data_IF_197740173522
#
_entry.id   IF_197740173522
#
_cell.length_a   1.000
_cell.length_b   1.000
_cell.length_c   1.000
_cell.angle_alpha   90.00
_cell.angle_beta   90.00
_cell.angle_gamma   90.00
#
_symmetry.space_group_name_H-M   'P 1'
#
loop_
_entity.id
_entity.type
_entity.pdbx_description
1 polymer ?
#
# COMPACT_ATOMS: atom_id res chain seq x y z
N UNK A 1 -12.33 2.45 -10.31
CA UNK A 1 -12.82 3.70 -10.03
C UNK A 1 -12.62 4.86 -9.45
N UNK A 2 -11.74 4.57 -8.43
CA UNK A 2 -11.02 5.66 -7.70
C UNK A 2 -10.05 6.67 -8.04
N UNK A 3 -9.54 5.80 -9.53
CA UNK A 3 -8.51 6.44 -10.10
C UNK A 3 -8.78 7.53 -11.36
N UNK A 4 -9.90 7.04 -11.90
CA UNK A 4 -11.18 8.14 -12.24
C UNK A 4 -11.90 8.93 -11.94
N UNK A 5 -12.15 9.35 -10.83
CA UNK A 5 -12.63 10.05 -9.75
C UNK A 5 -11.10 10.94 -9.08
N UNK A 6 -9.88 10.83 -8.94
CA UNK A 6 -8.96 11.72 -9.02
C UNK A 6 -8.84 11.79 -9.73
N UNK A 7 -8.70 11.70 -11.23
CA UNK A 7 -7.92 12.38 -12.21
C UNK A 7 -9.17 13.40 -12.57
N UNK A 8 -10.26 13.14 -12.28
CA UNK A 8 -11.06 14.20 -12.80
C UNK A 8 -10.78 15.36 -11.94
N UNK A 9 -11.06 15.17 -10.74
CA UNK A 9 -10.41 16.24 -9.71
C UNK A 9 -8.62 17.14 -10.29
N UNK A 10 -7.69 16.34 -10.62
CA UNK A 10 -6.59 16.55 -11.07
C UNK A 10 -6.39 17.54 -12.27
N UNK A 11 -7.46 17.24 -13.36
CA UNK A 11 -7.32 17.35 -14.54
C UNK A 11 -8.76 18.00 -14.93
N UNK A 12 -9.45 18.90 -14.55
CA UNK A 12 -10.53 19.90 -15.01
C UNK A 12 -10.09 20.29 -16.50
N UNK A 13 -11.07 19.86 -17.61
CA UNK A 13 -10.94 20.76 -18.92
C UNK A 13 -10.93 21.98 -18.97
N UNK A 14 -9.38 22.59 -18.83
CA UNK A 14 -9.39 24.57 -18.61
C UNK A 14 -9.48 25.40 -20.00
N UNK A 15 -8.55 24.13 -20.76
CA UNK A 15 -8.49 24.97 -21.88
C UNK A 15 -9.60 24.89 -22.93
N UNK A 16 -9.76 25.28 -24.57
CA UNK A 16 -11.14 25.30 -25.62
C UNK A 16 -11.02 23.81 -26.35
N UNK A 17 -9.67 23.55 -26.14
CA UNK A 17 -9.99 22.22 -27.04
C UNK A 17 -9.58 21.21 -26.11
N UNK A 18 -9.76 21.18 -24.95
CA UNK A 18 -10.21 19.89 -23.59
C UNK A 18 -11.09 20.01 -23.80
N UNK A 19 -12.22 21.13 -23.98
CA UNK A 19 -13.53 20.76 -23.41
C UNK A 19 -14.02 20.54 -24.67
N UNK A 20 -14.89 19.05 -24.30
CA UNK A 20 -15.74 18.37 -25.61
C UNK A 20 -17.16 18.87 -25.44
N UNK A 21 -17.84 19.21 -24.13
CA UNK A 21 -19.06 19.32 -23.77
C UNK A 21 -18.86 20.54 -22.65
N UNK A 22 -19.26 22.01 -22.97
CA UNK A 22 -19.82 22.80 -22.28
C UNK A 22 -20.35 22.97 -20.72
N UNK A 23 -21.44 21.69 -20.25
CA UNK A 23 -21.98 21.27 -19.55
C UNK A 23 -21.27 20.09 -18.82
N UNK A 24 -20.06 19.60 -19.41
CA UNK A 24 -19.86 18.82 -17.97
C UNK A 24 -18.24 18.79 -18.44
N UNK A 25 -17.47 19.66 -17.27
CA UNK A 25 -16.60 20.17 -16.61
C UNK A 25 -15.46 18.30 -16.89
N UNK A 26 -15.54 17.70 -17.48
CA UNK A 26 -14.96 16.56 -17.24
C UNK A 26 -14.40 15.93 -18.67
N UNK A 27 -12.98 15.36 -18.69
CA UNK A 27 -12.28 14.79 -20.52
C UNK A 27 -12.13 13.41 -20.16
N UNK A 28 -12.20 12.43 -20.64
CA UNK A 28 -11.89 11.05 -20.98
C UNK A 28 -9.98 10.95 -20.87
N UNK A 29 -9.39 10.56 -19.66
CA UNK A 29 -8.49 10.35 -19.49
C UNK A 29 -8.09 8.85 -19.30
N UNK A 30 -7.36 8.24 -20.26
CA UNK A 30 -6.97 6.38 -20.31
C UNK A 30 -6.72 5.66 -18.85
N UNK A 31 -7.22 4.75 -18.52
CA UNK A 31 -6.95 3.87 -16.86
C UNK A 31 -6.38 2.98 -17.96
N UNK A 32 -5.70 2.13 -17.67
CA UNK A 32 -4.82 0.79 -17.95
C UNK A 32 -4.58 -0.10 -16.51
N UNK A 33 -5.19 -1.44 -17.19
CA UNK A 33 -5.56 -2.83 -16.23
C UNK A 33 -3.86 -2.42 -15.74
N UNK A 34 -3.21 -3.21 -14.43
CA UNK A 34 -1.87 -3.43 -14.04
C UNK A 34 -2.37 -5.13 -13.74
N UNK A 35 -1.45 -5.77 -15.00
CA UNK A 35 -1.69 -7.10 -14.56
C UNK A 35 -1.46 -7.76 -13.02
N UNK A 36 -0.15 -7.09 -12.30
CA UNK A 36 -0.13 -7.52 -11.19
C UNK A 36 -0.15 -7.31 -10.27
N UNK A 37 -0.92 -7.70 -9.57
CA UNK A 37 -2.29 -7.48 -8.39
C UNK A 37 -1.48 -7.84 -7.25
N UNK A 38 -0.88 -7.55 -6.03
CA UNK A 38 -0.60 -7.96 -4.67
C UNK A 38 -1.84 -8.64 -3.81
N UNK A 39 -2.83 -8.64 -4.40
CA UNK A 39 -4.25 -8.89 -3.63
C UNK A 39 -3.81 -10.71 -4.55
N UNK A 40 -4.15 -10.60 -5.26
CA UNK A 40 -3.71 -12.08 -6.59
C UNK A 40 -2.88 -13.05 -6.09
N UNK A 41 -1.65 -12.28 -5.52
CA UNK A 41 -0.35 -12.99 -5.25
C UNK A 41 -0.81 -13.73 -3.56
N UNK A 42 -1.50 -12.51 -2.86
CA UNK A 42 -1.63 -13.16 -1.73
C UNK A 42 -3.00 -14.26 -1.40
N UNK A 43 -4.04 -14.26 -2.09
CA UNK A 43 -5.45 -15.14 -2.16
C UNK A 43 -5.04 -15.98 -2.88
N UNK A 44 -4.56 -16.61 -4.41
CA UNK A 44 -4.30 -17.11 -5.28
C UNK A 44 -3.13 -18.04 -5.07
N UNK A 45 -2.87 -19.35 -4.49
CA UNK A 45 -1.91 -19.87 -4.20
C UNK A 45 -0.62 -20.15 -5.83
N UNK A 46 -1.71 -20.71 -6.75
CA UNK A 46 -1.24 -20.66 -8.27
C UNK A 46 -0.15 -19.87 -8.45
N UNK A 47 -0.73 -18.11 -8.37
CA UNK A 47 0.02 -17.09 -8.53
C UNK A 47 1.22 -17.10 -8.29
N UNK A 48 1.85 -17.45 -6.99
CA UNK A 48 3.11 -17.63 -6.69
C UNK A 48 3.00 -18.71 -5.52
N UNK A 49 3.55 -19.84 -5.37
CA UNK A 49 3.06 -21.26 -4.23
C UNK A 49 4.21 -20.49 -3.27
N UNK A 50 5.51 -20.03 -3.35
CA UNK A 50 6.44 -20.27 -2.44
C UNK A 50 5.81 -18.80 -1.57
N UNK A 51 5.32 -18.04 -2.03
CA UNK A 51 4.89 -17.14 -1.29
C UNK A 51 3.80 -17.39 -0.35
N UNK A 52 2.93 -17.79 -0.51
CA UNK A 52 1.95 -18.43 -0.08
C UNK A 52 2.02 -19.58 0.66
N UNK A 53 2.86 -19.93 0.86
CA UNK A 53 3.78 -20.95 2.18
C UNK A 53 4.37 -20.45 3.19
N UNK A 54 4.80 -19.64 2.73
CA UNK A 54 5.73 -18.64 3.94
C UNK A 54 4.90 -17.64 4.13
N UNK A 55 4.20 -17.28 3.58
CA UNK A 55 2.71 -16.26 4.34
C UNK A 55 2.23 -17.18 5.52
N UNK A 56 1.45 -18.06 5.26
CA UNK A 56 1.09 -19.55 5.52
C UNK A 56 1.34 -19.40 7.33
N UNK A 57 2.62 -19.69 6.81
CA UNK A 57 3.65 -20.12 8.08
C UNK A 57 3.54 -18.91 8.83
N UNK A 58 3.92 -17.52 8.66
CA UNK A 58 4.05 -16.37 9.21
C UNK A 58 2.47 -16.24 10.03
N UNK A 59 1.36 -16.55 9.37
CA UNK A 59 0.24 -16.06 9.94
C UNK A 59 -0.15 -16.92 11.00
N UNK A 60 0.09 -18.32 10.69
CA UNK A 60 -0.05 -19.31 11.48
C UNK A 60 1.34 -19.33 12.77
N UNK A 61 2.22 -18.72 12.49
CA UNK A 61 3.21 -18.38 13.64
C UNK A 61 2.30 -17.54 14.78
N UNK A 62 1.80 -16.25 13.90
CA UNK A 62 1.11 -15.07 14.38
C UNK A 62 -0.17 -15.38 15.14
N UNK A 63 -0.62 -16.31 14.71
CA UNK A 63 -1.91 -17.25 15.47
C UNK A 63 -1.83 -18.01 16.56
N UNK A 64 -0.48 -18.45 16.63
CA UNK A 64 -0.26 -19.14 18.14
C UNK A 64 0.54 -18.50 19.45
N UNK A 65 0.84 -16.89 18.91
CA UNK A 65 0.86 -15.95 19.90
C UNK A 65 -0.56 -15.48 20.22
N UNK A 66 -1.64 -15.83 19.43
CA UNK A 66 -2.89 -15.40 20.45
C UNK A 66 -2.86 -14.94 21.58
N UNK A 67 -2.60 -15.73 22.27
CA UNK A 67 -2.41 -15.68 23.66
C UNK A 67 -2.56 -14.21 24.31
N UNK A 68 -1.63 -13.41 23.33
CA UNK A 68 -1.21 -11.62 23.70
C UNK A 68 -2.23 -10.99 23.84
N UNK A 69 -3.52 -11.20 22.75
CA UNK A 69 -4.65 -10.82 22.40
C UNK A 69 -5.70 -11.50 23.13
N UNK A 70 -5.57 -12.73 23.82
CA UNK A 70 -6.53 -13.37 24.20
C UNK A 70 -7.66 -12.57 24.76
N UNK A 71 -7.76 -11.76 25.41
CA UNK A 71 -8.42 -10.65 26.16
C UNK A 71 -9.34 -9.49 25.30
N UNK A 72 -8.78 -9.01 24.24
CA UNK A 72 -9.54 -8.42 23.34
C UNK A 72 -10.02 -9.21 22.36
N UNK A 73 -9.42 -10.49 21.85
CA UNK A 73 -10.38 -11.51 20.99
C UNK A 73 -11.74 -12.19 21.64
N UNK A 74 -11.56 -12.73 23.43
CA UNK A 74 -12.49 -13.00 24.13
C UNK A 74 -13.83 -11.94 24.19
N UNK A 75 -13.34 -10.79 24.49
CA UNK A 75 -14.24 -9.44 24.35
C UNK A 75 -14.87 -9.31 23.64
N UNK A 76 -14.53 -9.25 22.28
CA UNK A 76 -14.57 -8.68 20.82
C UNK A 76 -15.92 -10.03 20.31
N UNK A 77 -15.93 -11.15 20.79
CA UNK A 77 -16.66 -12.71 20.74
C UNK A 77 -17.77 -12.25 21.52
N UNK A 78 -17.78 -11.92 22.97
CA UNK A 78 -18.38 -11.70 23.66
C UNK A 78 -19.59 -10.46 23.31
N UNK A 79 -19.52 -9.59 23.01
CA UNK A 79 -19.85 -8.26 21.92
C UNK A 79 -20.71 -8.79 20.84
N UNK A 80 -19.96 -9.36 20.00
CA UNK A 80 -20.22 -9.16 18.50
C UNK A 80 -21.19 -10.36 18.37
N UNK A 81 -21.14 -11.34 18.98
CA UNK A 81 -22.02 -12.86 18.81
C UNK A 81 -21.42 -13.45 17.55
N UNK A 82 -20.24 -13.00 17.04
CA UNK A 82 -19.11 -14.16 16.43
C UNK A 82 -17.97 -14.35 16.69
N UNK A 83 -17.50 -15.51 15.81
CA UNK A 83 -15.82 -16.45 16.58
C UNK A 83 -15.44 -15.02 16.21
N UNK A 84 -14.29 -14.68 16.73
CA UNK A 84 -12.85 -13.85 16.89
C UNK A 84 -12.27 -14.83 17.51
N UNK A 85 -11.49 -15.78 17.15
CA UNK A 85 -10.79 -16.78 17.75
C UNK A 85 -9.36 -16.52 17.56
N UNK A 86 -8.89 -16.01 16.08
CA UNK A 86 -6.98 -16.02 16.13
C UNK A 86 -7.21 -14.24 15.06
N UNK A 87 -6.11 -14.48 15.23
CA UNK A 87 -5.62 -13.30 14.84
C UNK A 87 -5.81 -12.22 13.28
N UNK A 88 -6.14 -13.75 12.26
CA UNK A 88 -6.39 -13.62 11.10
C UNK A 88 -8.00 -13.13 11.03
N UNK A 89 -9.16 -13.46 12.20
CA UNK A 89 -10.25 -13.18 11.76
C UNK A 89 -10.84 -11.58 12.38
N UNK A 90 -10.26 -11.21 13.02
CA UNK A 90 -9.85 -9.80 12.90
C UNK A 90 -10.10 -8.98 11.99
N UNK A 91 -9.52 -9.61 10.69
CA UNK A 91 -9.76 -8.75 9.22
C UNK A 91 -11.15 -8.20 8.95
N UNK A 92 -12.06 -8.93 9.30
CA UNK A 92 -13.20 -9.18 8.27
C UNK A 92 -14.06 -7.96 9.47
N UNK A 93 -13.63 -8.06 10.96
CA UNK A 93 -14.36 -7.28 11.58
C UNK A 93 -13.80 -5.95 11.63
N UNK A 94 -12.93 -5.61 11.69
CA UNK A 94 -12.28 -3.99 11.33
C UNK A 94 -12.64 -3.66 10.44
N UNK A 95 -12.88 -4.18 8.87
CA UNK A 95 -13.10 -4.23 7.71
C UNK A 95 -14.64 -3.65 7.90
N UNK A 96 -15.61 -4.40 8.11
CA UNK A 96 -16.90 -3.87 8.62
C UNK A 96 -17.07 -2.38 9.79
N UNK A 97 -16.44 -2.84 10.38
CA UNK A 97 -16.78 -1.01 11.13
C UNK A 97 -16.24 -0.27 11.14
N UNK A 98 -14.92 -0.81 9.84
CA UNK A 98 -14.03 0.87 9.54
C UNK A 98 -14.85 1.52 8.44
N UNK A 99 -15.73 0.51 7.74
CA UNK A 99 -16.66 1.27 6.46
C UNK A 99 -17.80 1.79 7.26
N UNK A 100 -19.01 0.78 8.02
CA UNK A 100 -19.85 1.34 8.77
C UNK A 100 -19.23 3.25 10.08
N UNK A 101 -18.06 3.20 10.27
CA UNK A 101 -17.34 4.39 11.25
C UNK A 101 -16.87 6.06 9.85
N UNK A 102 -16.38 4.95 9.03
CA UNK A 102 -15.98 5.97 7.49
C UNK A 102 -17.24 6.23 6.78
N UNK A 103 -18.65 5.63 6.64
CA UNK A 103 -20.22 6.00 5.88
C UNK A 103 -20.83 6.78 7.23
N UNK A 104 -20.08 7.07 7.76
CA UNK A 104 -21.59 7.63 9.32
C UNK A 104 -22.24 7.23 9.59
N UNK A 105 -22.49 5.65 9.28
CA UNK A 105 -23.57 5.03 10.03
C UNK A 105 -23.67 4.79 12.11
N UNK A 106 -24.42 5.23 12.24
CA UNK A 106 -25.29 6.27 13.47
C UNK A 106 -25.65 5.25 14.30
N UNK A 107 -26.31 3.81 13.99
CA UNK A 107 -26.64 2.72 14.68
C UNK A 107 -25.70 1.50 15.03
N UNK A 108 -24.61 1.87 15.40
CA UNK A 108 -23.03 1.16 16.17
C UNK A 108 -23.06 1.22 17.56
N UNK A 109 -23.10 -0.13 18.51
CA UNK A 109 -23.06 -0.22 19.74
C UNK A 109 -21.62 0.49 20.09
N UNK A 110 -22.42 1.32 21.35
CA UNK A 110 -21.52 2.29 22.06
C UNK A 110 -19.68 1.49 22.41
N UNK A 111 -19.72 -0.24 22.53
CA UNK A 111 -18.73 -0.45 22.29
C UNK A 111 -17.54 -0.56 21.51
N UNK A 112 -18.05 0.16 20.47
CA UNK A 112 -17.36 -0.33 18.93
C UNK A 112 -16.60 0.91 18.94
N UNK A 113 -16.95 2.25 19.16
CA UNK A 113 -15.81 3.45 19.41
C UNK A 113 -15.23 3.27 20.49
N UNK A 114 -14.88 2.52 21.44
CA UNK A 114 -14.40 2.31 22.69
C UNK A 114 -12.90 1.21 21.87
N UNK A 115 -13.00 0.36 21.54
CA UNK A 115 -12.38 -0.91 21.40
C UNK A 115 -11.45 -0.29 19.39
N UNK A 116 -12.34 0.24 18.59
CA UNK A 116 -11.67 0.38 17.48
C UNK A 116 -10.08 0.57 17.39
N UNK A 117 -9.92 1.41 18.48
CA UNK A 117 -8.43 1.65 18.26
C UNK A 117 -7.44 0.27 18.53
N UNK A 118 -8.06 -0.27 19.84
CA UNK A 118 -7.35 -1.58 19.64
C UNK A 118 -7.39 -2.46 18.55
N UNK A 119 -8.85 -2.65 17.54
CA UNK A 119 -8.53 -3.72 16.66
C UNK A 119 -8.24 -3.02 15.37
N UNK A 120 -7.97 -1.58 15.50
CA UNK A 120 -7.20 -1.35 14.13
C UNK A 120 -5.73 -1.92 14.36
N UNK A 121 -5.08 -1.68 15.85
CA UNK A 121 -3.90 -1.99 16.00
C UNK A 121 -3.47 -3.63 16.02
N UNK A 122 -4.73 -4.63 16.12
CA UNK A 122 -4.77 -5.83 15.58
C UNK A 122 -4.78 -6.22 14.28
N UNK A 123 -5.85 -5.21 13.50
CA UNK A 123 -5.43 -5.57 12.18
C UNK A 123 -4.38 -5.05 11.11
N UNK A 124 -3.57 -4.03 11.88
CA UNK A 124 -2.52 -3.39 11.10
C UNK A 124 -1.27 -4.52 11.32
N UNK A 125 -1.33 -5.31 12.63
CA UNK A 125 -0.65 -6.45 12.95
C UNK A 125 -0.36 -7.73 12.21
N UNK A 126 -1.69 -7.94 11.82
CA UNK A 126 -2.47 -8.93 10.80
C UNK A 126 -1.73 -8.68 9.14
N UNK A 127 -2.02 -7.53 9.10
CA UNK A 127 -1.40 -6.63 7.58
C UNK A 127 0.10 -7.12 7.02
N UNK A 128 0.85 -6.40 8.18
CA UNK A 128 2.02 -6.74 8.48
C UNK A 128 2.82 -7.91 8.69
N UNK A 129 1.97 -9.12 8.83
CA UNK A 129 2.29 -10.54 8.75
C UNK A 129 1.44 -11.06 7.65
N UNK A 130 0.38 -10.72 7.19
CA UNK A 130 -0.11 -11.31 5.85
C UNK A 130 0.59 -10.95 4.61
N UNK A 131 1.34 -9.58 4.41
CA UNK A 131 2.36 -9.22 3.35
C UNK A 131 3.47 -8.77 3.56
N UNK A 132 4.22 -9.33 4.80
CA UNK A 132 5.84 -8.64 5.15
C UNK A 132 6.47 -9.47 6.27
N UNK A 133 5.88 -10.51 6.73
CA UNK A 133 6.65 -10.31 7.86
C UNK A 133 7.89 -11.25 7.87
N UNK A 134 8.40 -11.11 6.48
CA UNK A 134 9.88 -12.36 6.21
C UNK A 134 10.43 -11.41 4.95
N UNK A 135 11.39 -11.24 4.96
CA UNK A 135 12.36 -10.59 3.94
C UNK A 135 12.01 -11.36 2.52
N UNK A 136 12.04 -12.23 2.73
CA UNK A 136 11.16 -13.64 1.62
C UNK A 136 9.76 -12.91 0.54
N UNK A 137 9.10 -12.88 2.06
CA UNK A 137 7.15 -12.51 1.34
C UNK A 137 7.97 -11.04 1.16
N UNK A 138 8.56 -9.98 1.88
CA UNK A 138 8.69 -8.64 0.86
C UNK A 138 9.59 -8.54 -0.88
N UNK A 139 10.28 -9.53 -0.96
CA UNK A 139 10.78 -9.70 -1.93
C UNK A 139 9.76 -10.67 -3.19
N UNK A 140 9.22 -11.68 -2.76
CA UNK A 140 8.05 -11.95 -3.75
C UNK A 140 6.88 -11.22 -4.10
N UNK A 141 6.54 -10.73 -3.09
CA UNK A 141 5.42 -9.91 -3.33
C UNK A 141 5.73 -8.35 -3.88
N UNK A 142 6.60 -7.44 -3.00
CA UNK A 142 6.91 -6.23 -3.63
C UNK A 142 7.54 -6.39 -4.79
N UNK A 143 8.88 -7.07 -4.96
CA UNK A 143 9.73 -7.27 -6.03
C UNK A 143 9.32 -6.80 -7.65
N UNK A 144 8.37 -7.29 -7.97
CA UNK A 144 8.27 -7.12 -9.15
C UNK A 144 7.58 -5.65 -9.61
N UNK A 145 6.95 -4.79 -8.48
CA UNK A 145 6.62 -3.64 -8.72
C UNK A 145 8.17 -2.53 -8.49
N UNK A 146 8.87 -2.82 -7.69
CA UNK A 146 10.07 -2.20 -7.26
C UNK A 146 10.89 -2.47 -8.63
N UNK A 147 10.58 -3.60 -9.84
CA UNK A 147 11.49 -2.95 -11.02
C UNK A 147 10.89 -2.50 -12.08
N UNK A 148 9.64 -2.50 -12.03
CA UNK A 148 8.45 -1.32 -12.67
C UNK A 148 9.16 0.28 -12.07
N UNK A 149 9.25 0.53 -10.65
CA UNK A 149 9.30 1.42 -10.54
C UNK A 149 11.08 1.97 -10.71
N UNK A 150 11.58 1.28 -10.41
CA UNK A 150 13.29 1.57 -10.73
C UNK A 150 13.33 1.49 -12.77
N UNK A 151 12.67 1.11 -13.17
CA UNK A 151 13.14 1.23 -14.69
C UNK A 151 12.41 2.35 -14.68
N UNK A 152 11.23 2.90 -14.37
CA UNK A 152 10.43 4.28 -14.73
C UNK A 152 11.60 5.21 -14.08
N UNK A 153 11.96 5.28 -12.97
CA UNK A 153 13.03 6.25 -12.68
C UNK A 153 13.86 5.85 -13.31
N UNK A 154 14.93 5.29 -13.58
CA UNK A 154 16.03 5.67 -14.77
C UNK A 154 15.84 5.24 -15.90
N UNK A 155 14.32 5.25 -16.57
CA UNK A 155 14.44 5.88 -17.49
C UNK A 155 13.79 7.79 -17.73
N UNK A 156 13.81 8.09 -16.46
CA UNK A 156 13.34 9.28 -16.11
C UNK A 156 14.78 10.01 -16.08
N UNK A 157 15.68 9.84 -15.71
CA UNK A 157 16.96 10.31 -15.29
C UNK A 157 17.56 10.33 -16.96
N UNK A 158 16.99 9.75 -18.14
CA UNK A 158 18.25 9.28 -19.42
C UNK A 158 17.15 10.86 -19.80
N UNK A 159 15.46 10.58 -19.89
CA UNK A 159 14.64 11.65 -20.72
C UNK A 159 14.71 13.02 -20.05
N UNK A 160 15.20 13.58 -18.53
CA UNK A 160 15.31 14.86 -17.90
C UNK A 160 14.26 15.55 -18.06
N UNK A 161 13.79 16.64 -18.36
CA UNK A 161 12.41 17.54 -18.30
C UNK A 161 11.50 16.95 -19.67
N UNK A 162 11.71 15.89 -20.77
CA UNK A 162 10.75 15.35 -21.40
C UNK A 162 10.35 14.10 -20.61
N UNK A 163 9.55 13.62 -21.49
CA UNK A 163 8.67 12.81 -21.24
C UNK A 163 7.87 12.32 -20.03
N UNK A 164 7.69 10.94 -18.96
CA UNK A 164 6.84 11.21 -18.25
C UNK A 164 7.02 11.76 -17.07
N UNK A 165 6.34 12.68 -16.76
CA UNK A 165 6.17 13.78 -15.42
C UNK A 165 4.94 13.15 -13.97
N UNK A 166 4.00 12.15 -13.86
CA UNK A 166 3.44 11.57 -13.72
C UNK A 166 3.29 10.19 -13.62
N UNK A 167 3.74 8.94 -12.68
CA UNK A 167 3.20 7.85 -12.88
C UNK A 167 2.44 7.43 -11.93
N UNK A 168 0.85 6.85 -12.11
CA UNK A 168 -0.16 7.12 -11.03
C UNK A 168 -0.97 5.51 -11.21
N UNK A 169 -1.02 4.56 -9.81
CA UNK A 169 -1.31 3.67 -9.70
C UNK A 169 -2.37 3.57 -8.42
N UNK A 170 -3.99 3.04 -9.24
CA UNK A 170 -5.03 2.74 -8.14
C UNK A 170 -5.23 1.29 -7.40
N UNK A 171 -4.57 1.22 -6.21
CA UNK A 171 -3.83 0.09 -5.79
C UNK A 171 -4.90 -0.11 -4.16
N UNK A 172 -4.95 -1.49 -4.15
CA UNK A 172 -5.55 -1.71 -2.65
C UNK A 172 -4.61 -1.82 -0.99
N UNK A 173 -5.23 -1.62 -0.14
CA UNK A 173 -4.45 -2.03 1.44
C UNK A 173 -3.32 -2.46 1.65
N UNK A 174 -3.21 -3.56 0.81
CA UNK A 174 -2.30 -4.90 0.44
C UNK A 174 -1.16 -4.64 -0.05
N UNK A 175 -1.25 -3.90 -1.12
CA UNK A 175 -0.16 -3.21 -2.25
C UNK A 175 0.41 -2.20 -1.26
N UNK A 176 -0.32 -1.19 -0.11
CA UNK A 176 0.68 -0.71 0.67
C UNK A 176 1.03 -1.16 1.81
N UNK A 177 0.88 -2.07 2.24
CA UNK A 177 0.98 -2.93 3.37
C UNK A 177 2.36 -3.75 2.91
N UNK A 178 2.32 -4.74 1.54
CA UNK A 178 3.56 -5.14 0.80
C UNK A 178 4.45 -3.97 0.60
N UNK A 179 4.39 -2.71 0.13
CA UNK A 179 5.07 -2.16 -0.77
C UNK A 179 6.01 -1.11 0.22
N UNK A 180 5.50 -0.72 1.45
CA UNK A 180 6.55 0.47 2.62
C UNK A 180 7.31 -0.60 2.99
N UNK A 181 6.80 -1.61 3.85
CA UNK A 181 7.97 -2.57 3.91
C UNK A 181 9.39 -2.93 3.54
N UNK A 182 8.88 -2.88 1.95
CA UNK A 182 9.99 -3.08 1.05
C UNK A 182 11.35 -1.48 1.19
N UNK A 183 10.47 -0.31 1.20
CA UNK A 183 10.48 0.78 1.63
C UNK A 183 12.35 1.05 2.71
N UNK A 184 11.54 -0.33 3.45
CA UNK A 184 11.88 -0.14 5.12
C UNK A 184 11.24 0.21 6.21
N UNK A 185 9.50 0.58 6.06
CA UNK A 185 9.02 0.68 6.85
C UNK A 185 8.07 -0.24 7.44
N UNK A 186 8.83 -1.04 8.46
CA UNK A 186 8.35 -2.56 8.26
C UNK A 186 7.23 -2.24 9.93
N UNK A 187 6.93 -0.65 10.62
CA UNK A 187 6.28 -0.77 11.85
C UNK A 187 4.67 -0.86 11.12
N UNK A 188 4.11 -1.82 11.80
CA UNK A 188 2.56 -2.43 11.48
C UNK A 188 2.03 -0.78 11.52
N UNK A 189 1.10 -0.44 10.26
CA UNK A 189 -0.13 0.39 10.05
C UNK A 189 -1.19 0.06 9.60
N UNK A 190 -1.86 0.61 9.98
CA UNK A 190 -3.38 0.49 9.12
C UNK A 190 -3.98 1.76 8.02
N UNK A 191 -4.44 1.33 6.57
CA UNK A 191 -4.50 1.69 5.34
C UNK A 191 -5.73 2.29 5.58
N UNK A 192 -6.18 3.85 5.46
CA UNK A 192 -7.25 4.17 5.59
C UNK A 192 -7.93 4.39 3.75
N UNK A 193 -8.92 4.65 3.48
CA UNK A 193 -9.42 4.86 2.28
C UNK A 193 -8.82 6.31 1.77
N UNK A 194 -8.29 6.04 0.53
CA UNK A 194 -7.94 7.82 -0.09
C UNK A 194 -6.59 7.43 0.30
N UNK A 195 -5.63 6.59 1.20
CA UNK A 195 -4.35 7.12 1.33
C UNK A 195 -3.41 6.93 0.02
N UNK A 196 -2.38 7.64 -0.09
CA UNK A 196 -1.33 7.62 -1.03
C UNK A 196 -0.31 7.96 -0.50
N UNK A 197 0.70 7.03 -1.60
CA UNK A 197 1.81 7.13 -0.97
C UNK A 197 2.44 7.69 -2.87
N UNK A 198 3.68 8.36 -2.48
CA UNK A 198 4.26 9.31 -2.92
C UNK A 198 6.30 8.94 -3.58
N UNK A 199 6.31 8.68 -4.53
CA UNK A 199 7.93 8.97 -4.65
C UNK A 199 7.66 10.50 -5.70
N UNK A 200 8.45 11.44 -4.86
CA UNK A 200 8.75 12.87 -5.71
C UNK A 200 10.27 12.58 -6.18
N UNK A 201 10.53 13.01 -7.72
CA UNK A 201 12.08 12.98 -8.09
C UNK A 201 12.42 14.18 -8.20
N UNK A 202 13.47 14.49 -7.73
CA UNK A 202 14.17 15.66 -7.48
C UNK A 202 15.33 16.05 -8.42
N UNK A 203 15.73 16.91 -9.64
CA UNK A 203 16.92 16.74 -9.83
C UNK A 203 17.77 17.98 -9.11
N UNK A 204 19.12 17.61 -8.61
CA UNK A 204 19.79 18.59 -7.55
C UNK A 204 20.73 19.50 -8.82
N UNK A 205 20.71 20.74 -8.31
CA UNK A 205 21.60 21.98 -9.15
C UNK A 205 22.67 21.54 -9.61
N UNK A 206 23.47 20.39 -9.36
CA UNK A 206 24.07 19.84 -10.11
C UNK A 206 23.31 18.78 -10.93
N UNK A 207 23.82 19.28 -12.24
CA UNK A 207 23.38 18.72 -13.25
C UNK A 207 23.36 17.01 -13.52
N UNK A 208 22.25 16.31 -13.35
CA UNK A 208 22.30 14.65 -13.89
C UNK A 208 22.66 14.01 -12.73
N UNK A 209 22.26 14.95 -11.44
CA UNK A 209 21.90 14.27 -9.79
C UNK A 209 20.54 14.18 -9.36
N UNK A 210 19.97 13.17 -9.11
CA UNK A 210 18.66 12.81 -8.91
C UNK A 210 18.76 12.36 -7.24
N UNK A 211 17.19 12.62 -6.16
CA UNK A 211 17.02 12.48 -5.33
C UNK A 211 15.59 12.54 -4.95
N UNK A 212 15.18 11.74 -4.35
CA UNK A 212 13.93 10.78 -4.04
C UNK A 212 12.86 11.58 -2.82
N UNK A 213 12.32 12.01 -2.78
CA UNK A 213 11.12 12.10 -1.40
C UNK A 213 10.28 11.43 -1.69
N UNK A 214 10.40 10.68 -0.02
CA UNK A 214 8.75 9.69 -0.01
C UNK A 214 7.69 10.23 0.83
N UNK A 215 6.74 10.54 0.48
CA UNK A 215 5.77 11.01 1.06
C UNK A 215 4.50 10.46 1.10
N UNK A 216 3.60 10.08 1.98
CA UNK A 216 2.50 9.31 2.67
C UNK A 216 1.51 10.43 3.32
N UNK A 217 0.22 10.57 2.05
CA UNK A 217 -1.32 11.55 2.92
C UNK A 217 -1.84 10.19 3.45
N UNK A 218 -2.85 10.42 4.51
CA UNK A 218 -3.03 9.13 5.50
C UNK A 218 -4.32 8.80 4.99
N UNK A 219 -5.27 10.13 4.15
CA UNK A 219 -6.59 10.26 4.09
C UNK A 219 -6.92 11.75 2.86
N UNK A 220 -7.83 11.96 2.64
CA UNK A 220 -8.26 12.90 1.65
C UNK A 220 -8.74 14.33 2.97
N UNK A 221 -8.44 14.16 4.11
CA UNK A 221 -9.10 15.13 5.07
C UNK A 221 -7.93 15.73 5.90
N UNK A 222 -6.74 14.99 5.50
CA UNK A 222 -5.31 15.43 5.81
C UNK A 222 -4.47 16.55 4.74
N UNK A 223 -4.35 17.62 5.11
CA UNK A 223 -4.12 18.85 4.44
C UNK A 223 -2.03 18.56 3.84
N UNK A 224 -1.93 18.07 5.19
CA UNK A 224 -0.49 17.95 5.31
C UNK A 224 0.14 16.24 5.42
N UNK A 225 0.83 16.04 4.69
CA UNK A 225 1.13 14.70 4.05
C UNK A 225 2.34 14.38 5.11
N UNK A 226 3.00 13.40 5.92
CA UNK A 226 4.03 12.86 6.64
C UNK A 226 5.18 12.64 5.12
N UNK A 227 6.11 13.20 5.42
CA UNK A 227 7.44 12.86 5.10
C UNK A 227 8.10 11.44 5.80
N UNK A 228 8.50 10.71 4.17
CA UNK A 228 8.58 9.30 5.21
C UNK A 228 10.35 9.45 5.17
N UNK A 229 10.84 9.25 6.14
CA UNK A 229 12.35 9.44 6.72
C UNK A 229 12.72 7.47 6.38
N UNK A 230 13.87 7.38 5.66
CA UNK A 230 14.33 5.91 5.72
C UNK A 230 15.50 6.14 6.38
N UNK A 231 15.65 4.95 6.82
CA UNK A 231 16.90 5.00 7.58
C UNK A 231 18.14 4.89 6.93
N UNK A 232 18.82 5.33 7.28
CA UNK A 232 20.26 5.89 7.34
C UNK A 232 20.51 6.52 5.32
N UNK A 233 19.55 7.32 5.12
CA UNK A 233 19.41 8.23 3.63
C UNK A 233 18.65 9.73 3.99
N UNK A 234 19.49 10.51 3.57
CA UNK A 234 19.33 12.14 3.72
C UNK A 234 17.57 12.01 3.22
N UNK A 235 16.72 13.45 3.10
CA UNK A 235 16.00 13.68 2.99
C UNK A 235 15.88 15.17 1.73
N UNK A 236 15.92 15.16 0.92
CA UNK A 236 15.52 14.04 0.19
C UNK A 236 16.63 12.70 -0.45
N UNK A 237 16.52 12.19 -0.39
CA UNK A 237 17.52 10.98 -0.96
C UNK A 237 17.85 10.39 -1.84
N UNK A 238 19.63 9.89 -2.07
CA UNK A 238 20.34 10.27 -3.47
C UNK A 238 19.63 8.75 -4.36
N UNK A 239 19.03 9.08 -5.58
CA UNK A 239 18.42 8.66 -6.33
C UNK A 239 19.04 6.78 -6.44
N UNK A 240 20.08 7.02 -6.39
CA UNK A 240 21.45 5.51 -6.08
C UNK A 240 21.05 5.00 -5.20
N UNK A 241 21.21 5.56 -3.88
CA UNK A 241 20.53 5.15 -2.59
C UNK A 241 19.22 4.08 -3.06
N UNK A 242 18.37 4.91 -3.01
CA UNK A 242 16.92 3.81 -3.39
C UNK A 242 16.98 2.91 -4.18
N UNK A 243 17.59 3.02 -5.78
CA UNK A 243 17.77 2.49 -6.80
C UNK A 243 18.34 1.01 -6.03
N UNK A 244 19.54 1.04 -5.30
CA UNK A 244 20.19 0.01 -4.95
C UNK A 244 19.43 -0.94 -3.76
N UNK A 245 18.41 -0.21 -3.60
CA UNK A 245 17.66 -0.67 -2.04
C UNK A 245 16.51 -1.72 -2.99
N UNK A 246 15.97 -1.16 -3.92
CA UNK A 246 14.89 -1.77 -4.86
C UNK A 246 15.71 -3.03 -5.71
N UNK A 247 17.10 -2.94 -6.08
CA UNK A 247 17.45 -3.60 -6.95
C UNK A 247 17.74 -5.35 -5.54
N UNK A 248 18.05 -4.83 -4.56
CA UNK A 248 17.71 -6.04 -3.66
C UNK A 248 16.51 -6.65 -3.51
N UNK A 249 15.68 -6.27 -3.11
CA UNK A 249 14.26 -6.80 -3.18
C UNK A 249 13.62 -7.46 -4.62
N UNK A 250 14.78 -7.15 -5.52
CA UNK A 250 13.82 -7.51 -7.05
C UNK A 250 14.35 -8.82 -7.09
N UNK A 251 13.56 -10.10 -7.44
CA UNK A 251 13.98 -11.30 -8.04
C UNK A 251 14.29 -11.48 -9.14
N UNK A 252 15.47 -12.24 -9.51
CA UNK A 252 15.99 -12.34 -10.48
C UNK A 252 15.57 -12.81 -11.68
N UNK A 253 14.60 -14.13 -11.52
CA UNK A 253 13.39 -14.68 -11.90
C UNK A 253 12.34 -15.13 -11.07
N UNK A 254 11.44 -13.94 -10.69
CA UNK A 254 10.12 -14.15 -10.22
C UNK A 254 9.41 -15.42 -10.58
N UNK A 255 9.34 -16.03 -11.44
CA UNK A 255 8.57 -17.25 -11.80
C UNK A 255 9.37 -18.54 -11.23
N UNK A 256 10.46 -18.09 -11.02
CA UNK A 256 11.03 -19.54 -10.89
C UNK A 256 11.51 -19.77 -9.17
N UNK A 257 11.66 -18.26 -8.73
CA UNK A 257 11.74 -18.35 -7.48
C UNK A 257 10.19 -18.27 -7.12
N UNK A 258 8.67 -18.51 -7.39
CA UNK A 258 7.99 -18.78 -6.62
C UNK A 258 7.30 -19.86 -6.49
N UNK A 259 8.31 -21.03 -7.30
CA UNK A 259 7.98 -22.44 -7.55
C UNK A 259 8.54 -23.02 -5.99
N UNK A 260 7.66 -24.10 -5.35
CA UNK A 260 8.33 -24.70 -4.36
C UNK A 260 9.28 -25.84 -4.68
#
# INVERSE_FOLDING_TARGET
MSAACLLAGLFPPVAPHQIWNEKIPWQPIPIWEEPYDFVQVTINESVCPKFHREMMKAVNAGNVYTSQYEEILKYLNSKSGMSVDILSDVYEYYDTFNLQLANGYKNLPPWVAQYFPKLTALHSAFMSIFTAATPQQTKLLAGPKLADYAAVLREKTKSGNSGLKIYMEAVHETTLNGLLPAFGFIKPFAVDTSAMFLIEMFESPSPGKYALRLVYYKNSTVDRPEILKMENCNDPCPLEHILKLMDRQIPDNWNEECQI
#
